data_IF_221511980161
#
_entry.id   IF_221511980161
#
_cell.length_a   1.000
_cell.length_b   1.000
_cell.length_c   1.000
_cell.angle_alpha   90.00
_cell.angle_beta   90.00
_cell.angle_gamma   90.00
#
_symmetry.space_group_name_H-M   'P 1'
#
loop_
_entity.id
_entity.type
_entity.pdbx_description
1 polymer ?
#
# COMPACT_ATOMS: atom_id res chain seq x y z
N UNK A 1 28.05 0.08 19.29
CA UNK A 1 29.20 0.74 18.10
C UNK A 1 28.11 -0.78 16.93
N UNK A 2 28.14 0.13 15.74
CA UNK A 2 27.69 -0.68 14.46
C UNK A 2 28.41 -1.83 14.22
N UNK A 3 27.40 -2.79 13.89
CA UNK A 3 28.36 -4.18 13.76
C UNK A 3 28.88 -4.60 12.65
N UNK A 4 29.41 -3.15 11.79
CA UNK A 4 30.03 -3.06 10.70
C UNK A 4 30.81 -1.72 10.50
N UNK A 5 31.56 -1.28 9.97
CA UNK A 5 32.01 -0.48 9.53
C UNK A 5 31.24 0.40 8.66
N UNK A 6 31.01 1.36 8.81
CA UNK A 6 29.52 2.14 8.25
C UNK A 6 30.50 3.49 6.96
N UNK A 7 30.94 3.19 6.01
CA UNK A 7 31.93 4.07 5.09
C UNK A 7 30.75 4.49 4.19
N UNK A 8 29.53 4.53 3.59
CA UNK A 8 28.73 5.03 3.18
C UNK A 8 27.86 6.28 3.12
N UNK A 9 28.02 7.55 2.43
CA UNK A 9 27.37 8.84 2.53
C UNK A 9 26.65 8.61 2.72
N UNK A 10 25.58 8.22 2.44
CA UNK A 10 24.13 8.10 2.34
C UNK A 10 23.86 7.27 3.46
N UNK A 11 24.27 6.52 4.51
CA UNK A 11 24.10 6.05 5.52
C UNK A 11 24.25 6.90 6.67
N UNK A 12 25.64 7.26 6.21
CA UNK A 12 26.23 8.74 7.50
C UNK A 12 25.40 9.51 7.42
N UNK A 13 24.77 9.99 6.25
CA UNK A 13 23.98 11.16 6.44
C UNK A 13 22.70 10.95 6.88
N UNK A 14 22.03 9.88 6.78
CA UNK A 14 20.61 9.45 7.54
C UNK A 14 20.99 9.10 8.89
N UNK A 15 21.73 8.52 9.09
CA UNK A 15 22.47 8.42 11.02
C UNK A 15 22.50 9.58 11.58
N UNK A 16 23.15 10.49 10.87
CA UNK A 16 22.84 12.57 11.66
C UNK A 16 21.97 12.74 11.44
N UNK A 17 20.96 12.89 10.62
CA UNK A 17 19.68 13.14 10.65
C UNK A 17 18.20 12.67 11.36
N UNK A 18 18.99 11.31 12.01
CA UNK A 18 17.45 10.38 12.45
C UNK A 18 17.69 11.02 14.43
N UNK A 19 16.50 10.99 14.87
CA UNK A 19 16.43 11.27 15.81
C UNK A 19 16.23 10.42 17.16
N UNK A 20 15.80 9.04 16.80
CA UNK A 20 15.71 8.01 18.03
C UNK A 20 17.05 7.43 17.96
N UNK A 21 17.42 6.58 18.87
CA UNK A 21 18.37 5.55 19.19
C UNK A 21 17.88 4.68 18.36
N UNK A 22 16.68 3.91 18.27
CA UNK A 22 16.61 2.59 17.73
C UNK A 22 16.26 2.83 16.48
N UNK A 23 15.98 4.42 15.26
CA UNK A 23 16.07 4.40 14.57
C UNK A 23 17.77 4.58 13.57
N UNK A 24 18.26 5.02 14.68
CA UNK A 24 19.89 4.61 14.19
C UNK A 24 20.51 3.42 14.05
N UNK A 25 19.95 2.36 15.04
CA UNK A 25 20.23 1.28 15.21
C UNK A 25 19.43 0.53 13.84
N UNK A 26 18.26 0.24 13.32
CA UNK A 26 17.67 0.22 12.12
C UNK A 26 18.70 0.39 11.33
N UNK A 27 18.83 1.85 10.88
CA UNK A 27 19.65 2.04 9.51
C UNK A 27 20.45 1.29 9.83
N UNK A 28 21.94 1.26 10.60
CA UNK A 28 22.85 0.68 11.03
C UNK A 28 23.08 -0.94 10.42
N UNK A 29 21.89 -1.30 11.78
CA UNK A 29 21.88 -2.78 11.18
C UNK A 29 21.27 -3.54 9.52
N UNK A 30 20.46 -2.07 8.75
CA UNK A 30 20.01 -2.67 7.51
C UNK A 30 20.93 -2.42 6.63
N UNK A 31 22.24 -1.26 6.91
CA UNK A 31 23.38 -1.04 6.25
C UNK A 31 24.25 -3.01 5.88
N UNK A 32 24.61 -2.92 7.01
CA UNK A 32 25.24 -3.86 7.51
C UNK A 32 24.90 -4.49 6.72
N UNK A 33 24.11 -5.74 7.02
CA UNK A 33 22.77 -7.00 6.25
C UNK A 33 23.29 -6.29 4.96
N UNK A 34 22.97 -5.23 3.94
CA UNK A 34 23.16 -5.55 2.80
C UNK A 34 24.82 -5.03 2.73
N UNK A 35 25.47 -4.67 3.34
CA UNK A 35 26.88 -4.51 2.86
C UNK A 35 27.36 -6.26 2.79
N UNK A 36 27.03 -7.23 4.22
CA UNK A 36 26.95 -8.07 3.88
C UNK A 36 26.33 -9.29 2.60
N UNK A 37 25.67 -8.56 1.93
CA UNK A 37 25.36 -9.28 1.11
C UNK A 37 23.86 -10.13 1.21
N UNK A 38 23.35 -9.84 3.11
CA UNK A 38 22.00 -10.89 3.63
C UNK A 38 20.98 -10.31 3.21
N UNK A 39 20.52 -9.18 2.87
CA UNK A 39 19.99 -8.36 2.95
C UNK A 39 18.65 -8.36 1.41
N UNK A 40 18.71 -8.42 0.86
CA UNK A 40 18.60 -8.68 -0.92
C UNK A 40 18.60 -9.83 -1.74
N UNK A 41 17.69 -10.37 -2.07
CA UNK A 41 17.92 -11.24 -2.93
C UNK A 41 18.79 -11.10 -4.12
N UNK A 42 19.49 -11.87 -4.57
CA UNK A 42 20.50 -11.86 -5.51
C UNK A 42 19.68 -12.12 -6.99
N UNK A 43 18.66 -13.05 -7.09
CA UNK A 43 17.90 -14.07 -7.92
C UNK A 43 16.92 -14.19 -7.76
N UNK A 44 15.71 -14.31 -8.57
CA UNK A 44 14.29 -14.55 -8.29
C UNK A 44 13.74 -15.61 -9.50
N UNK A 45 13.22 -16.53 -9.36
CA UNK A 45 12.59 -17.21 -10.29
C UNK A 45 11.81 -16.76 -10.96
N UNK A 46 11.59 -17.01 -12.23
CA UNK A 46 10.49 -16.72 -13.19
C UNK A 46 9.78 -17.46 -13.52
N UNK A 47 8.05 -17.98 -12.97
CA UNK A 47 7.27 -18.67 -13.63
C UNK A 47 5.96 -18.22 -14.34
N UNK A 48 6.05 -17.43 -14.69
CA UNK A 48 5.68 -16.70 -16.22
C UNK A 48 5.68 -17.80 -17.59
N UNK A 49 4.95 -18.79 -18.15
CA UNK A 49 5.89 -19.40 -19.68
C UNK A 49 5.97 -18.17 -20.30
N UNK A 50 5.29 -17.37 -20.55
CA UNK A 50 5.25 -16.35 -21.63
C UNK A 50 6.91 -15.66 -21.51
N UNK A 51 7.24 -15.64 -23.16
CA UNK A 51 8.57 -14.94 -22.90
C UNK A 51 8.94 -13.74 -22.62
N UNK A 52 7.61 -12.80 -23.26
CA UNK A 52 7.41 -11.28 -23.21
C UNK A 52 6.59 -11.07 -21.98
N UNK A 53 5.73 -9.86 -22.02
CA UNK A 53 4.18 -9.36 -21.60
C UNK A 53 3.18 -9.87 -22.30
N UNK A 54 2.13 -10.21 -21.81
CA UNK A 54 1.03 -10.76 -22.56
C UNK A 54 0.38 -9.10 -22.62
N UNK A 55 -0.49 -8.86 -23.89
CA UNK A 55 -1.32 -7.57 -24.34
C UNK A 55 -2.46 -8.17 -24.47
N UNK A 56 -3.56 -7.88 -23.54
CA UNK A 56 -4.79 -8.43 -23.36
C UNK A 56 -5.50 -6.99 -23.83
N UNK A 57 -5.75 -6.85 -25.13
CA UNK A 57 -6.47 -5.54 -25.46
C UNK A 57 -8.02 -5.66 -25.34
N UNK A 58 -8.53 -5.18 -24.56
CA UNK A 58 -9.87 -5.35 -24.28
C UNK A 58 -10.61 -4.30 -24.83
N UNK A 59 -11.76 -5.04 -26.24
CA UNK A 59 -12.21 -4.43 -26.98
C UNK A 59 -13.20 -3.95 -26.11
N UNK A 60 -13.76 -2.63 -26.59
CA UNK A 60 -14.37 -1.40 -25.66
C UNK A 60 -15.66 -0.98 -26.48
N UNK A 61 -16.13 -1.94 -26.49
CA UNK A 61 -17.98 -1.57 -27.42
C UNK A 61 -18.58 -0.75 -26.57
N UNK A 62 -19.62 0.26 -27.09
CA UNK A 62 -20.25 0.81 -25.96
C UNK A 62 -21.22 -0.04 -25.24
N UNK A 63 -21.95 -1.66 -26.04
CA UNK A 63 -22.96 -2.29 -25.68
C UNK A 63 -21.89 -3.09 -24.52
N UNK A 64 -20.86 -2.55 -24.19
CA UNK A 64 -20.13 -3.73 -23.08
C UNK A 64 -20.82 -3.78 -21.97
N UNK A 65 -21.56 -2.96 -21.31
CA UNK A 65 -21.66 -2.52 -19.85
C UNK A 65 -23.15 -2.27 -20.19
N UNK A 66 -23.93 -2.86 -20.66
CA UNK A 66 -24.98 -2.25 -20.53
C UNK A 66 -25.82 -3.70 -20.24
N UNK A 67 -25.25 -4.69 -20.32
CA UNK A 67 -26.25 -5.91 -20.23
C UNK A 67 -26.28 -6.52 -18.47
N UNK A 68 -27.38 -6.81 -17.97
CA UNK A 68 -27.53 -7.62 -16.93
C UNK A 68 -26.72 -8.77 -16.28
N UNK A 69 -25.66 -9.04 -16.34
CA UNK A 69 -25.29 -10.15 -15.69
C UNK A 69 -26.15 -11.13 -14.91
N UNK A 70 -26.32 -12.21 -15.34
CA UNK A 70 -26.87 -13.36 -14.47
C UNK A 70 -26.15 -13.75 -13.08
N UNK A 71 -24.85 -13.73 -12.90
CA UNK A 71 -23.86 -13.60 -12.15
C UNK A 71 -22.78 -12.44 -11.61
N UNK A 72 -23.13 -11.40 -10.92
CA UNK A 72 -22.27 -10.30 -11.10
C UNK A 72 -21.05 -10.53 -9.95
N UNK A 73 -20.21 -9.91 -9.88
CA UNK A 73 -19.11 -9.86 -9.65
C UNK A 73 -19.10 -9.07 -8.12
N UNK A 74 -18.27 -9.03 -7.38
CA UNK A 74 -18.32 -8.79 -5.85
C UNK A 74 -17.06 -8.03 -5.46
N UNK A 75 -17.05 -7.12 -5.79
CA UNK A 75 -15.98 -5.87 -5.51
C UNK A 75 -15.51 -6.05 -4.08
N UNK A 76 -14.26 -5.97 -3.54
CA UNK A 76 -13.21 -5.45 -2.04
C UNK A 76 -12.59 -4.64 -3.05
N UNK A 77 -13.19 -3.22 -1.76
CA UNK A 77 -12.67 -2.11 -1.86
C UNK A 77 -12.15 -1.38 -0.97
N UNK A 78 -10.42 -1.58 -0.92
CA UNK A 78 -9.65 -1.81 -0.05
C UNK A 78 -9.37 0.21 -0.22
N UNK A 79 -9.94 0.86 0.22
CA UNK A 79 -9.49 2.62 0.85
C UNK A 79 -8.68 2.85 1.85
N UNK A 80 -7.51 3.75 1.51
CA UNK A 80 -6.12 4.02 2.57
C UNK A 80 -6.18 5.17 2.39
N UNK A 81 -6.73 5.79 4.03
CA UNK A 81 -6.97 7.11 3.96
C UNK A 81 -6.47 8.06 5.38
N UNK A 82 -6.30 9.26 5.03
CA UNK A 82 -5.61 10.13 5.97
C UNK A 82 -5.91 11.44 5.72
N UNK A 83 -5.45 12.27 6.98
CA UNK A 83 -6.00 13.89 7.05
C UNK A 83 -7.47 13.97 6.98
N UNK A 84 -8.08 14.93 7.19
CA UNK A 84 -9.02 16.12 7.71
C UNK A 84 -11.20 15.58 6.65
N UNK A 85 -10.41 15.18 5.68
CA UNK A 85 -11.73 15.45 4.90
C UNK A 85 -13.06 14.52 4.88
N UNK A 86 -13.02 14.29 6.04
CA UNK A 86 -14.23 13.00 6.65
C UNK A 86 -15.51 13.18 5.70
N UNK A 87 -16.01 14.21 5.66
CA UNK A 87 -17.07 14.33 4.84
C UNK A 87 -17.20 14.34 3.46
N UNK A 88 -15.67 14.40 2.64
CA UNK A 88 -15.39 14.28 1.16
C UNK A 88 -14.98 12.14 1.34
N UNK A 89 -15.18 11.86 2.02
CA UNK A 89 -14.82 10.63 2.04
C UNK A 89 -16.20 9.78 2.07
N UNK A 90 -16.99 10.60 3.04
CA UNK A 90 -18.33 9.87 2.82
C UNK A 90 -19.07 9.98 1.44
N UNK A 91 -18.85 11.45 0.97
CA UNK A 91 -19.54 11.64 -0.18
C UNK A 91 -19.07 10.70 -1.08
N UNK A 92 -17.71 10.24 -1.49
CA UNK A 92 -17.08 9.38 -2.74
C UNK A 92 -17.73 8.24 -1.76
N UNK A 93 -18.25 7.78 -0.40
CA UNK A 93 -18.10 6.46 -0.38
C UNK A 93 -19.60 6.03 -0.74
N UNK A 94 -20.57 6.83 -0.40
CA UNK A 94 -22.16 6.62 -0.79
C UNK A 94 -22.09 6.45 -2.17
N UNK A 95 -21.12 7.44 -2.99
CA UNK A 95 -21.50 7.13 -4.76
C UNK A 95 -20.77 5.61 -4.81
N UNK A 96 -20.11 5.24 -4.32
CA UNK A 96 -19.57 3.52 -5.07
C UNK A 96 -19.93 2.74 -3.86
N UNK A 97 -20.56 2.95 -2.90
CA UNK A 97 -21.40 2.11 -2.08
C UNK A 97 -23.08 1.09 -2.66
N UNK A 98 -22.21 -0.30 -2.70
CA UNK A 98 -23.60 -1.52 -3.10
C UNK A 98 -23.15 -2.51 -2.17
N UNK A 99 -24.70 -3.01 -1.57
CA UNK A 99 -24.80 -3.77 -0.28
C UNK A 99 -23.89 -5.20 -0.81
N UNK A 100 -23.53 -5.46 -2.11
CA UNK A 100 -22.90 -7.09 -2.27
C UNK A 100 -21.60 -6.87 -2.43
N UNK A 101 -20.67 -5.93 -2.15
CA UNK A 101 -19.71 -5.54 -2.25
C UNK A 101 -19.12 -5.30 -0.94
N UNK A 102 -18.01 -5.07 -0.53
CA UNK A 102 -16.92 -4.93 0.56
C UNK A 102 -16.21 -3.64 0.29
N UNK A 103 -16.14 -3.60 1.71
CA UNK A 103 -15.52 -1.86 2.08
C UNK A 103 -14.27 -2.40 3.40
N UNK A 104 -12.97 -2.42 2.75
CA UNK A 104 -12.29 -2.20 3.98
C UNK A 104 -11.63 -0.84 3.99
N UNK A 105 -11.82 -0.27 4.90
CA UNK A 105 -11.15 1.20 5.02
C UNK A 105 -9.69 1.19 5.99
N UNK A 106 -8.57 1.25 5.87
CA UNK A 106 -7.37 1.39 6.40
C UNK A 106 -6.65 2.72 6.39
N UNK A 107 -6.76 3.63 7.93
CA UNK A 107 -6.93 4.78 8.21
C UNK A 107 -5.14 4.94 9.00
N UNK A 108 -4.34 6.18 8.30
CA UNK A 108 -3.14 6.56 9.02
C UNK A 108 -3.19 6.39 10.56
N UNK A 109 -2.77 6.04 11.06
CA UNK A 109 -1.98 6.08 12.40
C UNK A 109 -2.42 7.27 13.26
N UNK A 110 -1.94 8.18 12.15
CA UNK A 110 -1.94 9.66 12.75
C UNK A 110 -3.20 10.52 12.70
N UNK A 111 -3.97 9.81 12.03
CA UNK A 111 -5.09 10.58 11.97
C UNK A 111 -6.50 10.00 12.53
N UNK A 112 -6.30 9.97 13.67
CA UNK A 112 -7.18 9.91 14.83
C UNK A 112 -8.37 10.44 14.54
N UNK A 113 -8.93 11.84 14.44
CA UNK A 113 -10.05 12.15 14.16
C UNK A 113 -10.97 11.75 13.06
N UNK A 114 -10.21 11.01 11.95
CA UNK A 114 -10.55 10.65 10.43
C UNK A 114 -11.31 9.33 11.30
N UNK A 115 -10.34 8.25 11.79
CA UNK A 115 -10.77 7.09 12.30
C UNK A 115 -11.51 7.18 12.82
N UNK A 116 -12.01 7.97 13.77
CA UNK A 116 -13.00 7.97 14.32
C UNK A 116 -14.70 8.22 14.13
N UNK A 117 -14.54 9.35 12.64
CA UNK A 117 -15.34 9.35 11.88
C UNK A 117 -15.82 8.31 11.05
N UNK A 118 -14.63 7.23 10.93
CA UNK A 118 -14.48 6.03 10.17
C UNK A 118 -15.58 5.15 10.57
N UNK A 119 -15.08 4.72 12.19
CA UNK A 119 -15.49 3.90 12.85
C UNK A 119 -16.99 4.10 13.48
N UNK A 120 -17.71 5.50 13.16
CA UNK A 120 -19.14 5.76 13.20
C UNK A 120 -19.85 5.36 12.28
N UNK A 121 -19.52 5.75 10.92
CA UNK A 121 -19.93 5.51 9.87
C UNK A 121 -20.24 3.69 9.02
N UNK A 122 -18.98 3.25 9.61
CA UNK A 122 -18.61 1.58 9.55
C UNK A 122 -19.60 1.09 10.33
N UNK A 123 -20.23 1.52 11.73
CA UNK A 123 -20.94 0.60 12.87
C UNK A 123 -22.34 0.92 12.13
N UNK A 124 -22.48 1.22 11.25
CA UNK A 124 -23.85 1.96 10.78
C UNK A 124 -24.58 0.38 9.52
#
# INVERSE_FOLDING_TARGET
PPKCDISGKEAISALSRSKSKHCRQEIGETYCRHKLGLLMPKKVTRFCPLEGKANKNVQWDEDSVEYMLANPVRIAFVLVVHGRASRQLQRMFKAIYHKDHFYYIHVDKRSNYLHRQVLQFAGQ
#
